data_IF_626789328062
#
_entry.id   IF_626789328062
#
_cell.length_a   1.000
_cell.length_b   1.000
_cell.length_c   1.000
_cell.angle_alpha   90.00
_cell.angle_beta   90.00
_cell.angle_gamma   90.00
#
_symmetry.space_group_name_H-M   'P 1'
#
loop_
_entity.id
_entity.type
_entity.pdbx_description
1 polymer ?
#
# COMPACT_ATOMS: atom_id res chain seq x y z
N UNK A 1 -4.22 -40.33 3.84
CA UNK A 1 -2.91 -40.69 2.36
C UNK A 1 -3.96 -39.36 1.19
N UNK A 2 -5.51 -40.11 1.15
CA UNK A 2 -5.58 -39.03 -0.46
C UNK A 2 -5.68 -36.98 0.28
N UNK A 3 -6.09 -36.26 1.50
CA UNK A 3 -5.84 -35.41 1.57
C UNK A 3 -4.96 -34.99 1.66
N UNK A 4 -3.28 -35.29 2.05
CA UNK A 4 -1.74 -34.73 1.64
C UNK A 4 -1.89 -34.80 0.23
N UNK A 5 -2.62 -35.51 -0.41
CA UNK A 5 -2.21 -35.82 -1.77
C UNK A 5 -2.79 -34.62 -3.00
N UNK A 6 -3.74 -34.19 -1.88
CA UNK A 6 -4.84 -33.09 -2.63
C UNK A 6 -3.64 -31.65 -2.23
N UNK A 7 -3.67 -31.20 -0.76
CA UNK A 7 -3.26 -31.02 -0.37
C UNK A 7 -1.59 -30.39 -1.18
N UNK A 8 -1.08 -31.13 -1.53
CA UNK A 8 0.33 -30.93 -2.17
C UNK A 8 -0.01 -30.48 -3.71
N UNK A 9 -1.12 -31.17 -4.47
CA UNK A 9 -1.58 -30.61 -5.48
C UNK A 9 -1.80 -29.13 -5.74
N UNK A 10 -2.84 -28.85 -4.73
CA UNK A 10 -3.31 -27.44 -4.76
C UNK A 10 -1.85 -26.62 -4.09
N UNK A 11 -1.14 -27.03 -3.21
CA UNK A 11 0.41 -26.10 -3.25
C UNK A 11 1.01 -26.37 -4.38
N UNK A 12 1.66 -27.00 -5.00
CA UNK A 12 2.18 -26.87 -6.15
C UNK A 12 1.46 -26.04 -7.35
N UNK A 13 0.32 -26.99 -7.55
CA UNK A 13 -0.50 -26.27 -8.88
C UNK A 13 -1.39 -25.08 -8.91
N UNK A 14 -1.29 -24.24 -7.53
CA UNK A 14 -1.51 -22.76 -7.73
C UNK A 14 0.03 -22.01 -7.64
N UNK A 15 1.13 -22.70 -7.51
CA UNK A 15 2.62 -22.01 -7.58
C UNK A 15 3.11 -22.07 -8.79
N UNK A 16 2.75 -22.97 -10.12
CA UNK A 16 2.90 -23.32 -11.41
C UNK A 16 2.37 -21.79 -11.96
N UNK A 17 0.80 -21.96 -11.49
CA UNK A 17 0.06 -21.21 -12.37
C UNK A 17 0.25 -19.64 -12.33
N UNK A 18 0.73 -19.39 -11.06
CA UNK A 18 1.05 -17.83 -10.72
C UNK A 18 2.43 -17.76 -11.39
N UNK A 19 3.23 -18.61 -11.52
CA UNK A 19 4.71 -18.33 -12.22
C UNK A 19 4.61 -18.44 -13.82
N UNK A 20 3.47 -18.96 -14.78
CA UNK A 20 3.47 -19.16 -15.81
C UNK A 20 2.42 -17.95 -16.53
N UNK A 21 1.89 -17.04 -15.77
CA UNK A 21 1.20 -16.24 -16.32
C UNK A 21 1.92 -14.81 -17.01
N UNK A 22 2.11 -14.37 -17.97
CA UNK A 22 3.28 -13.46 -17.99
C UNK A 22 2.76 -12.38 -17.68
N UNK A 23 3.30 -11.36 -16.85
CA UNK A 23 3.24 -10.13 -16.12
C UNK A 23 2.29 -8.76 -17.10
N UNK A 24 1.95 -9.42 -18.29
CA UNK A 24 1.29 -8.94 -19.36
C UNK A 24 -0.44 -8.66 -19.42
N UNK A 25 -1.00 -9.14 -18.32
CA UNK A 25 -2.10 -9.75 -18.92
C UNK A 25 -3.30 -9.15 -17.21
N UNK A 26 -4.46 -8.49 -17.48
CA UNK A 26 -5.11 -8.04 -16.85
C UNK A 26 -5.22 -8.91 -15.37
N UNK A 27 -5.27 -10.18 -15.48
CA UNK A 27 -5.70 -10.77 -14.12
C UNK A 27 -3.87 -10.96 -13.14
N UNK A 28 -2.51 -10.63 -14.28
CA UNK A 28 -1.71 -10.57 -13.12
C UNK A 28 -1.56 -9.00 -12.41
N UNK A 29 -2.46 -8.07 -13.39
CA UNK A 29 -2.51 -7.08 -12.45
C UNK A 29 -3.41 -7.06 -11.53
N UNK A 30 -4.68 -8.03 -11.12
CA UNK A 30 -5.26 -7.98 -10.05
C UNK A 30 -4.77 -9.28 -9.02
N UNK A 31 -3.89 -9.61 -9.64
CA UNK A 31 -3.44 -10.54 -8.30
C UNK A 31 -2.22 -10.09 -7.49
N UNK A 32 -1.20 -8.69 -8.31
CA UNK A 32 -0.53 -8.15 -8.32
C UNK A 32 -0.92 -7.10 -7.11
N UNK A 33 -2.37 -6.47 -7.42
CA UNK A 33 -3.20 -6.00 -6.83
C UNK A 33 -3.79 -6.33 -5.19
N UNK A 34 -4.13 -7.29 -5.13
CA UNK A 34 -4.37 -8.22 -4.13
C UNK A 34 -3.61 -8.36 -3.16
N UNK A 35 -1.88 -8.26 -3.55
CA UNK A 35 -0.77 -8.71 -2.62
C UNK A 35 0.10 -7.77 -2.05
N UNK A 36 -0.17 -6.52 -3.10
CA UNK A 36 0.50 -5.20 -2.91
C UNK A 36 -0.22 -4.00 -2.20
N UNK A 37 -1.69 -4.26 -2.74
CA UNK A 37 -2.52 -3.28 -2.38
C UNK A 37 -3.09 -3.22 -0.73
N UNK A 38 -3.03 -2.23 0.08
CA UNK A 38 -3.46 -2.11 0.96
C UNK A 38 -4.39 -1.08 1.52
N UNK A 39 -5.61 -1.14 1.94
CA UNK A 39 -6.82 -0.63 2.37
C UNK A 39 -6.28 -0.02 3.98
N UNK A 40 -5.92 1.14 4.54
CA UNK A 40 -5.47 1.84 5.73
C UNK A 40 -6.58 2.64 6.34
N UNK A 41 -6.89 2.38 7.49
CA UNK A 41 -8.57 2.94 7.66
C UNK A 41 -8.19 4.72 8.40
N UNK A 42 -8.68 5.62 7.94
CA UNK A 42 -8.43 6.99 8.09
C UNK A 42 -9.27 7.20 9.65
N UNK A 43 -8.88 7.52 10.60
CA UNK A 43 -9.39 7.80 12.18
C UNK A 43 -9.56 9.16 12.40
N UNK A 44 -8.41 10.02 11.48
CA UNK A 44 -9.09 11.40 11.62
C UNK A 44 -8.58 12.15 10.65
N UNK A 45 -10.19 12.64 10.23
CA UNK A 45 -9.69 13.09 8.66
C UNK A 45 -9.48 14.74 8.89
N UNK A 46 -9.20 14.99 10.08
CA UNK A 46 -8.82 16.83 10.02
C UNK A 46 -7.22 17.06 10.25
N UNK A 47 -6.90 17.49 9.19
CA UNK A 47 -5.07 18.28 8.97
C UNK A 47 -4.85 18.80 10.79
N UNK A 48 -5.20 19.72 10.63
CA UNK A 48 -4.81 20.94 11.70
C UNK A 48 -5.04 19.96 13.17
N UNK A 49 -5.98 18.81 13.36
CA UNK A 49 -5.49 18.23 14.88
C UNK A 49 -4.46 17.84 15.07
N UNK A 50 -4.02 16.79 14.31
CA UNK A 50 -2.77 15.89 14.37
C UNK A 50 -1.38 16.05 13.23
N UNK A 51 -1.84 16.87 12.11
CA UNK A 51 -1.25 17.22 11.37
C UNK A 51 -0.97 16.01 9.78
N UNK A 52 0.43 16.13 9.49
CA UNK A 52 1.25 14.73 9.33
C UNK A 52 1.18 13.43 10.28
N UNK A 53 1.70 13.84 11.62
CA UNK A 53 1.49 12.35 12.51
C UNK A 53 0.68 12.07 12.47
N UNK A 54 -0.71 12.04 12.30
CA UNK A 54 -2.17 11.59 12.42
C UNK A 54 -2.08 10.18 11.20
N UNK A 55 -1.82 11.15 10.29
CA UNK A 55 -1.88 10.45 9.01
C UNK A 55 -0.55 9.33 9.12
N UNK A 56 0.75 9.53 9.48
CA UNK A 56 1.80 8.47 9.40
C UNK A 56 1.48 7.15 10.41
N UNK A 57 0.43 7.91 11.69
CA UNK A 57 0.28 6.53 12.80
C UNK A 57 -0.51 6.07 12.61
N UNK A 58 -1.70 6.31 11.54
CA UNK A 58 -2.53 5.57 11.50
C UNK A 58 -2.21 4.37 9.97
N UNK A 59 -0.64 4.52 8.93
CA UNK A 59 -0.51 3.90 8.40
C UNK A 59 0.52 2.79 9.16
N UNK A 60 1.73 3.64 10.22
CA UNK A 60 2.16 2.52 10.97
C UNK A 60 1.23 1.46 11.60
N UNK A 61 0.26 1.57 12.07
CA UNK A 61 -1.02 0.88 12.58
C UNK A 61 -1.26 -0.13 11.87
N UNK A 62 -1.12 -0.27 10.40
CA UNK A 62 -1.91 -0.97 9.64
C UNK A 62 -0.40 -1.52 8.87
N UNK A 63 0.68 -0.74 8.73
CA UNK A 63 1.76 -1.39 8.12
C UNK A 63 3.38 -1.40 8.67
N UNK A 64 3.75 -2.18 8.00
CA UNK A 64 5.59 -2.02 9.14
C UNK A 64 6.27 -0.88 8.93
N UNK A 65 6.07 0.05 9.26
CA UNK A 65 6.62 1.12 8.40
C UNK A 65 8.00 1.19 9.18
N UNK A 66 9.66 1.70 8.22
CA UNK A 66 10.24 1.71 8.56
C UNK A 66 10.58 3.02 9.10
N UNK A 67 11.42 3.16 10.58
CA UNK A 67 11.94 3.97 11.42
C UNK A 67 12.11 5.10 10.50
N UNK A 68 12.57 5.27 9.30
CA UNK A 68 12.75 6.55 8.64
C UNK A 68 11.99 6.49 7.33
N UNK A 69 11.42 7.65 7.11
CA UNK A 69 10.43 7.61 5.71
C UNK A 69 11.22 8.85 5.10
N UNK A 70 10.95 8.86 3.78
CA UNK A 70 12.07 9.89 3.17
C UNK A 70 10.92 10.26 1.84
N UNK A 71 10.61 11.30 1.23
CA UNK A 71 9.66 11.69 0.06
C UNK A 71 10.11 11.58 -0.90
N UNK A 72 9.42 10.56 -1.67
CA UNK A 72 10.31 10.48 -3.41
C UNK A 72 10.38 11.70 -3.99
N UNK A 73 9.31 12.46 -4.42
CA UNK A 73 9.42 13.55 -5.11
C UNK A 73 8.15 14.49 -3.86
N UNK A 74 7.13 14.24 -4.11
CA UNK A 74 6.14 15.26 -3.66
C UNK A 74 5.22 14.66 -2.47
N UNK A 75 4.92 15.39 -1.49
CA UNK A 75 3.91 15.26 -0.62
C UNK A 75 2.40 16.66 -1.23
N UNK A 76 1.24 15.88 -1.05
CA UNK A 76 0.17 17.18 -1.49
C UNK A 76 -0.89 16.40 -0.47
N UNK A 77 -1.60 17.19 -0.31
CA UNK A 77 -2.68 17.31 1.01
C UNK A 77 -3.38 18.19 -0.28
N UNK A 78 -4.37 17.90 -0.36
CA UNK A 78 -5.86 18.75 -0.55
C UNK A 78 -6.97 18.56 0.30
N UNK A 79 -7.59 19.91 1.14
CA UNK A 79 -8.44 19.93 2.34
C UNK A 79 -9.36 20.85 1.99
N UNK A 80 -10.93 20.60 3.06
CA UNK A 80 -11.58 21.48 2.52
C UNK A 80 -11.25 23.13 3.72
N UNK A 81 -12.34 23.49 3.04
CA UNK A 81 -12.34 25.32 4.57
C UNK A 81 -12.00 24.86 6.15
N UNK A 82 -13.09 23.94 6.34
CA UNK A 82 -12.60 23.16 7.74
C UNK A 82 -11.60 22.04 8.21
N UNK A 83 -10.31 22.58 6.96
CA UNK A 83 -8.95 21.49 7.63
C UNK A 83 -9.21 19.99 7.45
N UNK A 84 -10.79 19.43 6.61
CA UNK A 84 -11.28 17.60 6.63
C UNK A 84 -10.48 17.87 5.23
N UNK A 85 -9.61 16.63 5.28
CA UNK A 85 -8.64 16.27 4.10
C UNK A 85 -9.79 15.81 3.37
N UNK A 86 -9.46 15.68 2.13
CA UNK A 86 -10.28 15.01 0.96
C UNK A 86 -9.37 14.52 0.17
N UNK A 87 -8.30 14.62 -0.41
CA UNK A 87 -7.03 14.23 -0.84
C UNK A 87 -6.02 14.15 -0.24
N UNK A 88 -5.50 12.65 -0.36
CA UNK A 88 -3.48 12.53 0.09
C UNK A 88 -3.20 12.25 -1.05
N UNK A 89 -2.19 12.88 -2.00
CA UNK A 89 -1.49 11.59 -2.82
C UNK A 89 0.51 11.93 -2.51
N UNK A 90 1.23 10.88 -2.19
CA UNK A 90 2.55 10.81 -1.85
C UNK A 90 3.33 9.96 -2.44
N UNK A 91 4.49 9.73 -2.62
CA UNK A 91 5.32 8.89 -2.85
C UNK A 91 6.26 8.95 -1.79
N UNK A 92 6.21 7.43 -0.61
CA UNK A 92 7.26 7.35 0.59
C UNK A 92 7.80 6.37 0.00
N UNK A 93 9.37 6.28 0.68
CA UNK A 93 10.32 5.35 0.79
C UNK A 93 11.17 4.96 2.43
N UNK A 94 11.46 3.91 2.90
CA UNK A 94 12.61 3.83 4.04
C UNK A 94 13.43 2.51 4.09
N UNK A 95 13.82 2.28 4.94
CA UNK A 95 14.98 1.04 4.66
C UNK A 95 14.04 0.10 6.05
N UNK A 96 13.78 -0.48 6.15
CA UNK A 96 13.53 -1.76 7.05
C UNK A 96 14.69 -1.89 7.84
N UNK A 97 14.57 -3.12 9.21
CA UNK A 97 15.97 -3.07 9.67
C UNK A 97 17.12 -4.31 8.77
N UNK A 98 16.74 -4.87 7.63
CA UNK A 98 17.23 -5.65 6.84
C UNK A 98 17.92 -4.76 5.81
N UNK A 99 17.76 -3.22 6.14
CA UNK A 99 18.65 -2.65 5.07
C UNK A 99 17.91 -2.59 3.50
N UNK A 100 16.67 -3.04 3.89
CA UNK A 100 15.97 -3.12 2.78
C UNK A 100 15.03 -1.86 1.69
N UNK A 101 15.18 -1.53 0.64
CA UNK A 101 14.17 -0.15 0.31
C UNK A 101 13.03 -0.72 0.46
N UNK A 102 11.79 0.14 1.35
CA UNK A 102 10.29 -0.22 1.06
C UNK A 102 9.94 1.03 1.00
N UNK A 103 8.89 0.90 -0.02
CA UNK A 103 8.49 2.36 -0.52
C UNK A 103 6.74 1.90 -0.32
N UNK A 104 6.28 2.97 -0.58
CA UNK A 104 4.83 3.18 -0.26
C UNK A 104 4.10 4.18 -1.08
N UNK A 105 3.17 4.07 -2.35
CA UNK A 105 2.50 4.94 -2.88
C UNK A 105 1.34 5.43 -1.68
N UNK A 106 1.02 6.43 -1.68
CA UNK A 106 -0.27 6.67 -0.84
C UNK A 106 -1.39 7.37 -1.89
N UNK A 107 -2.58 6.77 -1.62
CA UNK A 107 -3.26 7.88 -2.30
C UNK A 107 -4.60 7.16 -1.68
N UNK A 108 -5.30 9.06 -1.40
CA UNK A 108 -6.82 9.20 -0.76
C UNK A 108 -7.35 9.84 -1.47
N UNK A 109 -8.81 9.75 -1.88
CA UNK A 109 -9.67 10.60 -2.47
C UNK A 109 -11.01 10.09 -1.73
N UNK A 110 -11.55 11.34 -0.82
CA UNK A 110 -12.58 11.13 -0.12
C UNK A 110 -13.83 10.56 -1.41
N UNK A 111 -14.33 11.13 -2.56
CA UNK A 111 -14.87 10.44 -3.71
C UNK A 111 -15.07 9.46 -4.10
N UNK A 112 -13.59 8.80 -3.83
CA UNK A 112 -13.64 7.24 -4.08
C UNK A 112 -14.13 6.70 -3.02
N UNK A 113 -13.24 6.56 -1.89
CA UNK A 113 -13.31 6.33 -0.25
C UNK A 113 -13.44 6.91 0.42
N UNK A 114 -14.35 7.08 1.34
CA UNK A 114 -14.68 7.96 2.49
C UNK A 114 -13.40 8.01 3.65
N UNK A 115 -13.00 6.40 4.45
CA UNK A 115 -12.88 6.22 5.22
C UNK A 115 -11.44 5.58 4.76
N UNK A 116 -10.88 5.10 3.60
CA UNK A 116 -9.72 4.34 3.64
C UNK A 116 -9.24 4.91 2.75
N UNK A 117 -7.39 4.94 2.99
CA UNK A 117 -6.28 4.77 1.98
C UNK A 117 -5.65 4.12 1.42
N UNK A 118 -5.46 4.40 -0.30
CA UNK A 118 -5.24 2.72 -0.61
C UNK A 118 -3.46 3.53 -0.53
N UNK A 119 -2.71 2.31 -0.16
CA UNK A 119 -1.61 1.96 -0.03
C UNK A 119 -0.83 1.19 -0.64
N UNK A 120 -0.22 1.42 -2.10
CA UNK A 120 0.52 0.45 -2.73
C UNK A 120 1.87 0.11 -2.46
N UNK A 121 2.32 -1.11 -1.96
CA UNK A 121 3.71 -1.52 -1.36
C UNK A 121 4.53 -2.19 -2.60
N UNK A 122 6.01 -1.58 -2.29
CA UNK A 122 6.95 -2.24 -3.04
C UNK A 122 6.35 -2.15 -4.65
N UNK A 123 6.42 -0.74 -5.00
CA UNK A 123 5.92 -0.51 -6.30
C UNK A 123 7.59 -0.14 -7.00
N UNK A 124 7.39 -0.28 -7.70
CA UNK A 124 8.87 -0.16 -8.67
C UNK A 124 8.90 1.23 -9.03
N UNK A 125 9.74 1.89 -8.35
CA UNK A 125 10.50 3.05 -9.10
C UNK A 125 11.52 2.65 -9.94
N UNK A 126 11.45 3.40 -11.20
CA UNK A 126 12.05 2.77 -12.55
C UNK A 126 13.16 4.38 -12.27
N UNK A 127 13.77 4.59 -10.99
CA UNK A 127 14.37 5.47 -11.21
C UNK A 127 15.76 5.53 -10.24
N UNK A 128 16.70 4.94 -10.89
CA UNK A 128 18.28 4.83 -11.05
C UNK A 128 18.70 5.85 -10.09
#
# INVERSE_FOLDING_TARGET
MIISFILTTFFLGGKIVISAIPYNGALSWKLEAFFRKKEVPMTDPYFFKEGLNGIIKDLDKSLDLPDKLYIVDDFSIQMDENGKIKKINSFLYGRDEKEQKKTFLISYDVSKNKNQMEVWLDYETNSD
#
